data_IF_354170938823
#
_entry.id   IF_354170938823
#
_cell.length_a   1.000
_cell.length_b   1.000
_cell.length_c   1.000
_cell.angle_alpha   90.00
_cell.angle_beta   90.00
_cell.angle_gamma   90.00
#
_symmetry.space_group_name_H-M   'P 1'
#
loop_
_entity.id
_entity.type
_entity.pdbx_description
1 polymer ?
#
# COMPACT_ATOMS: atom_id res chain seq x y z
N UNK A 1 2.28 6.24 -12.74
CA UNK A 1 1.74 5.04 -12.40
C UNK A 1 0.72 5.70 -10.93
N UNK A 2 -0.59 5.00 -11.22
CA UNK A 2 -1.73 5.59 -10.14
C UNK A 2 -1.68 4.43 -8.56
N UNK A 3 -1.34 5.00 -7.87
CA UNK A 3 -0.88 4.19 -6.81
C UNK A 3 -2.59 4.58 -5.66
N UNK A 4 -2.86 3.27 -5.00
CA UNK A 4 -3.89 3.33 -3.89
C UNK A 4 -3.59 3.23 -2.46
N UNK A 5 -4.15 3.29 -1.45
CA UNK A 5 -3.02 3.11 -0.13
C UNK A 5 -4.40 2.73 0.55
N UNK A 6 -4.71 1.74 1.21
CA UNK A 6 -5.72 0.74 2.20
C UNK A 6 -4.47 0.31 2.64
N UNK A 7 -5.11 1.31 4.61
CA UNK A 7 -4.93 1.20 5.97
C UNK A 7 -5.74 0.73 6.79
N UNK A 8 -5.52 0.29 7.56
CA UNK A 8 -6.22 -0.20 8.80
C UNK A 8 -6.45 1.50 9.73
N UNK A 9 -7.27 1.36 10.64
CA UNK A 9 -7.27 2.45 11.08
C UNK A 9 -6.32 2.85 12.61
N UNK A 10 -5.25 1.20 12.45
CA UNK A 10 -4.62 1.72 13.72
C UNK A 10 -3.44 3.09 13.29
N UNK A 11 -3.50 4.20 14.52
CA UNK A 11 -2.29 5.10 14.87
C UNK A 11 -1.55 4.57 13.49
N UNK A 12 -0.65 3.63 13.63
CA UNK A 12 0.50 3.22 13.12
C UNK A 12 0.74 3.59 11.60
N UNK A 13 0.10 2.88 11.27
CA UNK A 13 -0.99 2.20 10.22
C UNK A 13 -1.48 3.99 9.02
N UNK A 14 -2.26 4.55 10.51
CA UNK A 14 -2.48 6.19 9.56
C UNK A 14 -1.07 6.81 9.17
N UNK A 15 -0.15 6.99 10.32
CA UNK A 15 1.45 7.73 10.64
C UNK A 15 2.26 7.12 9.10
N UNK A 16 1.68 5.55 8.86
CA UNK A 16 2.77 5.30 8.12
C UNK A 16 2.16 5.71 6.45
N UNK A 17 0.90 5.69 6.13
CA UNK A 17 0.05 6.07 5.10
C UNK A 17 0.04 7.40 5.08
N UNK A 18 0.37 8.13 5.40
CA UNK A 18 0.84 9.50 5.43
C UNK A 18 2.16 9.82 4.91
N UNK A 19 3.13 8.92 5.77
CA UNK A 19 4.54 8.76 4.55
C UNK A 19 4.53 8.87 3.35
N UNK A 20 3.70 7.42 3.10
CA UNK A 20 3.55 7.29 1.36
C UNK A 20 3.25 8.33 0.71
N UNK A 21 2.09 8.73 1.36
CA UNK A 21 1.10 9.89 0.54
C UNK A 21 2.20 10.95 -0.08
N UNK A 22 2.85 11.20 1.05
CA UNK A 22 4.36 12.17 0.70
C UNK A 22 4.98 12.20 -0.10
N UNK A 23 5.90 11.17 0.38
CA UNK A 23 6.93 10.29 -0.63
C UNK A 23 6.10 10.45 -2.52
N UNK A 24 4.93 9.89 -2.34
CA UNK A 24 4.86 9.04 -3.74
C UNK A 24 4.05 10.43 -4.65
N UNK A 25 4.11 11.70 -3.78
CA UNK A 25 3.69 13.04 -4.11
C UNK A 25 4.54 13.31 -4.51
N UNK A 26 5.94 13.58 -3.68
CA UNK A 26 7.09 14.68 -3.90
C UNK A 26 7.24 13.40 -5.71
N UNK A 27 7.29 12.70 -5.75
CA UNK A 27 7.82 11.81 -6.91
C UNK A 27 7.23 11.74 -7.82
N UNK A 28 6.08 12.28 -7.94
CA UNK A 28 5.17 12.72 -9.11
C UNK A 28 4.22 11.44 -9.34
N UNK A 29 4.36 10.48 -8.63
CA UNK A 29 2.89 9.08 -8.69
C UNK A 29 1.82 10.33 -8.47
N UNK A 30 0.92 9.37 -8.85
CA UNK A 30 -0.90 9.52 -9.11
C UNK A 30 -1.76 9.24 -7.73
N UNK A 31 -2.50 9.92 -6.67
CA UNK A 31 -2.62 9.11 -6.10
C UNK A 31 -4.39 9.08 -6.76
N UNK A 32 -5.05 7.67 -7.09
CA UNK A 32 -6.23 7.53 -7.56
C UNK A 32 -6.82 5.82 -7.14
N UNK A 33 -7.99 6.12 -6.08
CA UNK A 33 -8.28 4.94 -5.34
C UNK A 33 -9.60 4.37 -6.59
N UNK A 34 -9.60 4.78 -7.45
CA UNK A 34 -10.59 3.90 -8.71
C UNK A 34 -9.90 3.09 -9.40
N UNK A 35 -8.96 3.29 -10.23
CA UNK A 35 -8.32 2.62 -10.79
C UNK A 35 -6.76 2.65 -10.51
N UNK A 36 -6.03 2.21 -9.85
CA UNK A 36 -4.65 2.28 -9.30
C UNK A 36 -3.91 0.89 -10.58
N UNK A 37 -3.06 1.33 -10.49
CA UNK A 37 -2.56 0.45 -11.24
C UNK A 37 -1.49 -0.57 -10.34
N UNK A 38 -1.50 0.20 -8.60
CA UNK A 38 -0.84 -0.73 -7.66
C UNK A 38 -1.55 -0.20 -6.17
N UNK A 39 -1.93 -1.25 -5.72
CA UNK A 39 -2.54 -1.11 -4.45
C UNK A 39 -1.47 -1.13 -3.10
N UNK A 40 -1.37 -0.41 -2.08
CA UNK A 40 -0.60 -0.56 -0.95
C UNK A 40 -1.07 -0.67 0.18
N UNK A 41 -1.14 -2.19 0.98
CA UNK A 41 -1.79 -2.57 1.81
C UNK A 41 -1.00 -2.37 3.51
N UNK A 42 -1.43 -1.19 4.46
CA UNK A 42 -0.95 -1.03 5.44
C UNK A 42 -1.71 -1.52 6.59
N UNK A 43 -1.07 -2.56 7.62
CA UNK A 43 -1.61 -3.07 8.70
C UNK A 43 -1.20 -4.46 8.00
N UNK A 44 -1.90 -5.16 8.96
CA UNK A 44 -1.72 -6.81 8.97
C UNK A 44 -2.69 -7.75 7.52
N UNK A 45 -3.01 -9.08 7.61
CA UNK A 45 -3.28 -9.69 6.56
C UNK A 45 -4.67 -9.57 6.38
N UNK A 46 -5.63 -9.64 7.32
CA UNK A 46 -7.06 -8.67 7.25
C UNK A 46 -7.22 -7.26 6.46
N UNK A 47 -6.10 -7.05 6.35
CA UNK A 47 -6.12 -5.24 5.46
C UNK A 47 -5.74 -5.59 4.38
N UNK A 48 -4.85 -6.24 3.85
CA UNK A 48 -4.62 -6.80 2.47
C UNK A 48 -5.76 -7.66 2.01
N UNK A 49 -6.63 -8.83 2.55
CA UNK A 49 -8.01 -9.30 2.12
C UNK A 49 -9.14 -8.07 2.13
N UNK A 50 -9.18 -7.20 2.85
CA UNK A 50 -9.78 -6.31 2.57
C UNK A 50 -9.48 -5.10 1.44
N UNK A 51 -8.48 -5.50 0.91
CA UNK A 51 -8.00 -4.46 -0.11
C UNK A 51 -8.77 -5.34 -1.66
N UNK A 52 -8.49 -7.05 -1.46
CA UNK A 52 -8.68 -7.81 -2.38
C UNK A 52 -10.61 -7.63 -2.92
N UNK A 53 -11.08 -7.48 -1.80
CA UNK A 53 -12.26 -7.53 -2.01
C UNK A 53 -12.83 -6.80 -2.50
N UNK A 54 -12.25 -4.81 -1.92
CA UNK A 54 -12.50 -3.58 -2.91
C UNK A 54 -11.72 -3.68 -4.19
N UNK A 55 -11.21 -4.59 -4.68
CA UNK A 55 -10.89 -4.27 -6.58
C UNK A 55 -11.29 -5.81 -6.55
N UNK A 56 -12.16 -6.32 -6.13
CA UNK A 56 -12.00 -7.93 -6.68
C UNK A 56 -12.17 -8.13 -8.61
N UNK A 57 -12.95 -7.09 -8.54
CA UNK A 57 -13.45 -7.15 -10.72
C UNK A 57 -12.16 -6.33 -11.44
N UNK A 58 -10.90 -6.24 -10.62
CA UNK A 58 -9.56 -5.65 -10.69
C UNK A 58 -8.43 -6.27 -10.58
N UNK A 59 -8.47 -7.74 -9.78
CA UNK A 59 -7.16 -8.07 -9.44
C UNK A 59 -5.91 -8.29 -10.41
N UNK A 60 -6.53 -9.30 -11.45
CA UNK A 60 -5.45 -9.06 -12.88
C UNK A 60 -5.04 -7.86 -13.18
N UNK A 61 -5.25 -6.97 -13.13
CA UNK A 61 -4.54 -5.81 -13.14
C UNK A 61 -4.03 -5.04 -12.60
N UNK A 62 -4.14 -5.48 -11.30
CA UNK A 62 -3.38 -4.86 -9.80
C UNK A 62 -2.28 -5.66 -9.82
N UNK A 63 -1.76 -4.44 -9.03
CA UNK A 63 -0.37 -5.24 -8.39
C UNK A 63 -0.35 -4.66 -6.90
N UNK A 64 -0.57 -5.94 -5.90
CA UNK A 64 -1.13 -5.40 -4.23
C UNK A 64 0.33 -5.62 -3.87
N UNK A 65 0.60 -4.81 -2.84
CA UNK A 65 1.76 -5.08 -2.32
C UNK A 65 1.68 -4.44 -0.36
N UNK A 66 2.14 -5.21 0.26
CA UNK A 66 1.39 -5.83 1.41
C UNK A 66 2.37 -4.68 2.33
N UNK A 67 2.27 -3.77 3.39
CA UNK A 67 3.07 -3.16 4.50
C UNK A 67 2.53 -3.36 5.47
N UNK A 68 3.53 -4.21 6.50
CA UNK A 68 3.38 -4.53 7.49
C UNK A 68 3.66 -3.77 8.76
N UNK A 69 2.83 -3.57 10.13
CA UNK A 69 2.86 -1.98 10.85
C UNK A 69 3.06 -3.39 12.34
N UNK A 70 2.87 -4.37 12.27
CA UNK A 70 2.79 -5.30 13.77
C UNK A 70 3.43 -6.30 13.54
N UNK A 71 2.34 -7.49 13.91
CA UNK A 71 3.31 -8.54 13.63
C UNK A 71 3.46 -9.10 12.08
N UNK A 72 4.13 -9.97 11.48
CA UNK A 72 4.51 -10.13 10.37
C UNK A 72 3.40 -11.53 9.80
N UNK A 73 2.69 -10.94 8.89
CA UNK A 73 1.70 -11.86 7.99
C UNK A 73 2.29 -12.35 7.19
N UNK A 74 1.57 -13.31 7.06
CA UNK A 74 1.79 -14.56 5.48
C UNK A 74 2.50 -13.76 4.61
N UNK A 75 1.73 -12.49 3.72
CA UNK A 75 1.66 -11.59 2.56
C UNK A 75 2.53 -10.16 2.82
N UNK A 76 3.41 -9.87 3.68
CA UNK A 76 4.04 -8.52 3.90
C UNK A 76 4.64 -9.00 2.92
N UNK A 77 5.10 -8.03 1.92
CA UNK A 77 6.26 -7.44 1.35
C UNK A 77 7.29 -6.61 2.16
N UNK A 78 7.18 -5.76 2.78
CA UNK A 78 7.38 -4.53 3.65
C UNK A 78 6.99 -4.37 4.75
N UNK A 79 8.05 -3.83 5.83
CA UNK A 79 8.28 -3.43 6.94
C UNK A 79 7.56 -2.05 6.97
N UNK A 80 7.02 -1.53 7.95
CA UNK A 80 6.84 -0.07 7.73
C UNK A 80 7.84 0.71 7.64
N UNK A 81 8.84 0.38 8.48
CA UNK A 81 10.17 1.18 8.38
C UNK A 81 11.09 0.97 7.08
N UNK A 82 10.72 0.22 6.69
CA UNK A 82 11.10 0.38 4.86
C UNK A 82 10.71 0.80 3.69
N UNK A 83 9.38 1.98 4.26
CA UNK A 83 8.75 2.50 2.96
C UNK A 83 9.17 3.62 2.35
N UNK A 84 10.53 3.56 2.76
CA UNK A 84 11.66 4.82 1.33
C UNK A 84 11.89 3.70 0.45
N UNK A 85 12.21 2.17 0.77
CA UNK A 85 12.79 1.56 -0.08
C UNK A 85 11.82 1.20 -1.16
N UNK A 86 10.35 1.05 -0.12
CA UNK A 86 9.32 0.36 -1.09
C UNK A 86 9.35 1.40 -2.24
N UNK A 87 9.13 2.87 -2.14
CA UNK A 87 9.12 3.83 -3.13
C UNK A 87 10.25 3.74 -4.26
N UNK A 88 11.33 3.94 -3.51
CA UNK A 88 12.34 3.50 -4.68
C UNK A 88 12.14 2.20 -5.52
N UNK A 89 11.71 0.75 -5.01
CA UNK A 89 11.39 -0.04 -5.89
C UNK A 89 10.18 0.33 -6.77
N UNK A 90 9.26 0.86 -6.40
CA UNK A 90 8.34 1.07 -7.42
C UNK A 90 8.78 2.12 -8.95
N UNK A 91 9.54 3.20 -8.27
CA UNK A 91 10.49 3.82 -9.56
C UNK A 91 11.16 3.22 -10.64
N UNK A 92 11.55 1.94 -9.86
CA UNK A 92 12.47 1.13 -11.01
C UNK A 92 11.89 0.45 -12.34
#
# INVERSE_FOLDING_TARGET
MKIAIFANDGKQSQNVKQRLEKRFTERHFVLDDKEPDVVISIGGDGTLLSAFHHYENRLDKIRFVGVHTGHLGFYTDWRDEEVDDLVISLES
#
